data_IF_991062426406
#
_entry.id   IF_991062426406
#
_cell.length_a   1.000
_cell.length_b   1.000
_cell.length_c   1.000
_cell.angle_alpha   90.00
_cell.angle_beta   90.00
_cell.angle_gamma   90.00
#
_symmetry.space_group_name_H-M   'P 1'
#
loop_
_entity.id
_entity.type
_entity.pdbx_description
1 polymer ?
#
# COMPACT_ATOMS: atom_id res chain seq x y z
N UNK A 1 -24.24 -3.43 -11.42
CA UNK A 1 -22.84 -3.80 -11.72
C UNK A 1 -21.89 -4.42 -10.33
N UNK A 2 -22.72 -5.88 -9.79
CA UNK A 2 -22.67 -5.74 -8.13
C UNK A 2 -21.34 -6.37 -8.47
N UNK A 3 -20.16 -5.82 -8.04
CA UNK A 3 -18.61 -6.44 -8.15
C UNK A 3 -18.69 -7.88 -7.28
N UNK A 4 -18.46 -8.69 -8.02
CA UNK A 4 -18.40 -10.31 -7.06
C UNK A 4 -17.47 -10.21 -6.11
N UNK A 5 -17.77 -9.62 -5.12
CA UNK A 5 -16.87 -10.40 -3.81
C UNK A 5 -16.97 -11.95 -3.83
N UNK A 6 -15.76 -11.97 -4.67
CA UNK A 6 -15.19 -13.68 -4.40
C UNK A 6 -14.71 -13.52 -2.84
N UNK A 7 -14.67 -13.97 -2.02
CA UNK A 7 -14.57 -14.27 -0.92
C UNK A 7 -13.77 -15.78 -0.62
N UNK A 8 -12.34 -15.75 -0.38
CA UNK A 8 -11.79 -16.76 0.19
C UNK A 8 -11.72 -17.99 -0.06
N UNK A 9 -10.72 -18.45 -0.84
CA UNK A 9 -9.63 -19.53 0.05
C UNK A 9 -8.15 -19.41 -0.46
N UNK A 10 -6.87 -19.18 0.62
CA UNK A 10 -5.77 -18.99 0.16
C UNK A 10 -5.28 -17.65 -0.16
N UNK A 11 -4.45 -17.06 0.92
CA UNK A 11 -3.39 -15.99 0.44
C UNK A 11 -3.32 -15.14 -0.97
N UNK A 12 -4.27 -15.16 -1.58
CA UNK A 12 -4.12 -14.69 -2.86
C UNK A 12 -4.45 -12.78 -2.84
N UNK A 13 -2.98 -11.62 -2.53
CA UNK A 13 -3.05 -10.69 -2.21
C UNK A 13 -4.25 -10.23 -3.54
N UNK A 14 -4.37 -8.67 -2.96
CA UNK A 14 -5.64 -8.50 -4.06
C UNK A 14 -4.61 -7.74 -4.46
N UNK A 15 -4.59 -7.34 -5.77
CA UNK A 15 -3.80 -6.67 -6.86
C UNK A 15 -4.25 -5.31 -6.74
N UNK A 16 -3.05 -4.50 -6.51
CA UNK A 16 -3.06 -2.95 -5.95
C UNK A 16 -3.53 -2.28 -7.15
N UNK A 17 -4.25 -1.73 -7.26
CA UNK A 17 -4.13 -0.58 -8.38
C UNK A 17 -2.73 0.53 -8.94
N UNK A 18 -2.68 -0.02 -10.38
CA UNK A 18 -1.54 0.25 -11.21
C UNK A 18 -1.19 1.87 -11.36
N UNK A 19 0.14 2.64 -10.83
CA UNK A 19 -0.05 4.14 -11.54
C UNK A 19 0.77 4.12 -12.39
N UNK A 20 -0.20 5.06 -13.52
CA UNK A 20 0.62 5.28 -14.91
C UNK A 20 0.83 6.28 -14.97
N UNK A 21 2.07 7.36 -13.96
CA UNK A 21 2.27 8.18 -14.09
C UNK A 21 1.81 9.48 -14.16
N UNK A 22 -0.04 9.61 -14.26
CA UNK A 22 -0.79 10.06 -14.43
C UNK A 22 -1.94 10.29 -13.55
N UNK A 23 -2.82 11.42 -13.48
CA UNK A 23 -3.93 11.44 -12.29
C UNK A 23 -3.45 10.90 -10.79
N UNK A 24 -2.51 11.55 -10.41
CA UNK A 24 -1.99 11.00 -9.34
C UNK A 24 -3.49 10.95 -8.05
N UNK A 25 -4.07 12.04 -8.23
CA UNK A 25 -5.06 12.17 -7.21
C UNK A 25 -5.92 10.64 -6.95
N UNK A 26 -6.30 10.80 -8.56
CA UNK A 26 -7.31 9.83 -8.75
C UNK A 26 -6.71 7.71 -8.32
N UNK A 27 -5.66 8.26 -8.53
CA UNK A 27 -4.41 6.65 -8.23
C UNK A 27 -4.50 6.41 -6.58
N UNK A 28 -4.26 7.54 -5.70
CA UNK A 28 -4.42 7.86 -4.56
C UNK A 28 -5.50 7.65 -4.12
N UNK A 29 -6.70 8.00 -4.38
CA UNK A 29 -7.94 7.56 -3.51
C UNK A 29 -8.10 6.03 -3.82
N UNK A 30 -7.57 5.54 -4.90
CA UNK A 30 -7.82 4.04 -5.46
C UNK A 30 -6.82 2.92 -4.28
N UNK A 31 -5.80 3.42 -3.92
CA UNK A 31 -4.53 2.90 -3.11
C UNK A 31 -5.39 3.27 -1.45
N UNK A 32 -5.76 4.22 -1.14
CA UNK A 32 -6.55 4.48 -0.10
C UNK A 32 -7.66 3.39 0.24
N UNK A 33 -8.31 3.23 -0.82
CA UNK A 33 -9.45 2.29 -0.98
C UNK A 33 -8.92 0.93 -0.80
N UNK A 34 -7.77 0.57 -1.38
CA UNK A 34 -7.19 -0.73 -1.41
C UNK A 34 -6.36 -1.14 0.14
N UNK A 35 -6.00 0.04 0.47
CA UNK A 35 -5.77 -0.22 1.83
C UNK A 35 -6.16 -0.48 2.84
N UNK A 36 -7.41 0.50 2.91
CA UNK A 36 -8.52 0.08 4.07
C UNK A 36 -9.35 -1.28 3.83
N UNK A 37 -9.46 -2.09 2.51
CA UNK A 37 -10.00 -3.24 2.13
C UNK A 37 -9.03 -4.49 3.12
N UNK A 38 -7.56 -3.74 3.12
CA UNK A 38 -6.58 -4.75 3.17
C UNK A 38 -6.41 -5.04 4.82
N UNK A 39 -6.06 -3.85 5.87
CA UNK A 39 -5.96 -3.37 6.98
C UNK A 39 -6.39 -2.00 7.56
N UNK A 40 -7.18 -1.88 8.69
CA UNK A 40 -7.37 -0.62 9.35
C UNK A 40 -6.61 0.13 9.76
N UNK A 41 -5.16 0.00 9.60
CA UNK A 41 -4.19 0.80 10.21
C UNK A 41 -3.17 0.95 8.97
N UNK A 42 -3.26 0.65 7.75
CA UNK A 42 -2.46 0.67 6.52
C UNK A 42 -2.13 1.98 6.13
N UNK A 43 -3.46 2.92 5.81
CA UNK A 43 -3.15 3.76 5.21
C UNK A 43 -2.47 4.99 6.43
N UNK A 44 -2.57 4.82 7.68
CA UNK A 44 -2.07 5.68 9.05
C UNK A 44 -0.66 5.18 8.66
N UNK A 45 0.06 3.82 8.42
CA UNK A 45 1.62 3.48 8.65
C UNK A 45 1.93 4.01 7.15
N UNK A 46 1.65 4.09 6.14
CA UNK A 46 2.11 5.26 4.83
C UNK A 46 2.40 6.67 5.30
N UNK A 47 1.14 7.25 6.09
CA UNK A 47 1.21 9.04 5.95
C UNK A 47 2.26 8.93 7.39
N UNK A 48 2.19 8.63 8.47
CA UNK A 48 2.58 8.86 9.91
C UNK A 48 3.90 8.05 10.36
N UNK A 49 4.41 7.38 9.50
CA UNK A 49 5.87 6.17 9.21
C UNK A 49 6.38 6.39 10.78
N UNK A 50 6.33 5.86 11.52
CA UNK A 50 7.29 4.74 12.62
C UNK A 50 6.78 5.70 13.77
N UNK A 51 5.66 5.81 14.07
CA UNK A 51 5.26 6.36 15.51
C UNK A 51 5.31 5.44 16.29
N UNK A 52 6.56 4.55 17.12
CA UNK A 52 6.87 3.79 18.01
C UNK A 52 6.43 3.61 19.27
N UNK A 53 4.98 3.73 19.85
CA UNK A 53 4.60 3.84 20.90
C UNK A 53 4.95 2.13 21.31
N UNK A 54 6.32 1.74 22.06
CA UNK A 54 7.17 0.39 23.43
C UNK A 54 6.55 -0.59 22.78
N UNK A 55 5.34 -1.10 22.60
CA UNK A 55 4.42 -2.19 22.78
C UNK A 55 3.80 -2.55 20.91
N UNK A 56 3.62 -2.09 20.70
CA UNK A 56 2.87 -2.09 19.23
C UNK A 56 4.14 -2.27 17.79
N UNK A 57 5.19 -1.57 18.16
CA UNK A 57 6.01 -1.50 17.21
C UNK A 57 6.47 -2.65 16.14
N UNK A 58 6.59 -3.86 16.36
CA UNK A 58 6.60 -5.42 15.68
C UNK A 58 5.24 -5.05 14.14
N UNK A 59 3.93 -4.89 14.84
CA UNK A 59 3.15 -4.98 14.26
C UNK A 59 3.06 -3.87 13.09
N UNK A 60 3.14 -2.65 13.27
CA UNK A 60 3.47 -1.89 12.78
C UNK A 60 4.03 -1.65 11.68
N UNK A 61 5.85 -2.26 11.90
CA UNK A 61 6.64 -2.46 10.87
C UNK A 61 6.44 -3.78 9.93
N UNK A 62 5.86 -4.98 9.88
CA UNK A 62 5.36 -5.77 9.68
C UNK A 62 3.88 -5.07 8.50
N UNK A 63 3.27 -4.10 9.13
CA UNK A 63 2.31 -3.73 8.10
C UNK A 63 2.96 -2.53 6.96
N UNK A 64 4.16 -1.70 7.79
CA UNK A 64 4.46 -0.89 7.07
C UNK A 64 5.24 -1.80 5.30
N UNK A 65 5.63 -2.94 6.19
CA UNK A 65 6.69 -4.02 4.98
C UNK A 65 6.05 -4.14 4.11
N UNK A 66 4.12 -4.52 4.61
CA UNK A 66 3.05 -4.84 3.49
C UNK A 66 2.73 -3.98 2.76
N UNK A 67 2.57 -2.54 3.08
CA UNK A 67 2.27 -1.03 2.32
C UNK A 67 3.45 -0.77 1.90
N UNK A 68 4.66 -1.12 1.78
CA UNK A 68 5.91 -0.77 0.86
C UNK A 68 5.71 -1.66 -0.32
N UNK A 69 5.62 -3.09 0.09
CA UNK A 69 5.55 -4.44 -1.16
C UNK A 69 4.24 -3.74 -1.89
N UNK A 70 2.87 -3.27 -1.69
CA UNK A 70 1.73 -3.01 -2.34
C UNK A 70 2.48 -1.58 -3.80
N UNK A 71 3.29 -0.67 -2.70
CA UNK A 71 3.46 0.78 -3.71
C UNK A 71 3.99 -0.22 -4.29
N UNK A 72 5.10 -1.33 -4.41
CA UNK A 72 6.02 -1.98 -5.22
C UNK A 72 6.12 -1.90 -6.17
N UNK A 73 4.37 -2.76 -6.15
CA UNK A 73 3.40 -3.63 -7.32
C UNK A 73 3.22 -3.21 -8.05
N UNK A 74 2.22 -1.84 -7.51
CA UNK A 74 1.37 -0.89 -8.28
C UNK A 74 2.40 0.23 -9.11
N UNK A 75 3.96 0.16 -9.18
CA UNK A 75 4.86 1.15 -9.89
C UNK A 75 4.90 0.16 -11.45
N UNK A 76 5.12 1.09 -11.93
CA UNK A 76 5.70 0.73 -13.59
C UNK A 76 6.93 0.57 -13.84
N UNK A 77 7.88 -0.06 -14.39
CA UNK A 77 8.84 0.19 -14.28
C UNK A 77 10.16 1.31 -14.67
N UNK A 78 9.23 2.07 -15.22
CA UNK A 78 9.18 4.05 -15.78
C UNK A 78 9.00 4.55 -14.36
N UNK A 79 8.52 4.20 -13.47
CA UNK A 79 8.16 4.98 -12.01
C UNK A 79 9.13 4.44 -10.86
N UNK A 80 9.35 3.32 -11.24
CA UNK A 80 10.48 2.59 -9.89
C UNK A 80 11.63 3.12 -10.40
N UNK A 81 12.37 2.98 -11.01
CA UNK A 81 13.56 4.07 -11.27
C UNK A 81 13.60 5.45 -10.09
N UNK A 82 12.50 5.72 -10.19
CA UNK A 82 12.62 6.85 -9.64
C UNK A 82 12.32 7.27 -8.18
N UNK A 83 11.84 6.06 -7.53
CA UNK A 83 11.45 5.89 -6.11
C UNK A 83 12.75 4.21 -5.13
N UNK A 84 13.40 3.81 -5.82
CA UNK A 84 13.76 3.18 -5.45
C UNK A 84 14.84 2.82 -4.84
N UNK A 85 15.25 4.05 -4.75
CA UNK A 85 16.02 4.46 -3.04
C UNK A 85 15.14 5.02 -2.11
N UNK A 86 13.91 4.78 -2.35
CA UNK A 86 13.64 5.04 -0.70
C UNK A 86 12.75 4.38 0.11
N UNK A 87 13.52 4.67 1.46
CA UNK A 87 13.38 3.74 2.60
C UNK A 87 12.28 3.20 3.29
N UNK A 88 11.08 4.23 3.01
CA UNK A 88 9.60 3.99 3.65
C UNK A 88 8.72 3.75 2.88
N UNK A 89 7.38 3.76 2.91
CA UNK A 89 6.30 4.01 2.25
C UNK A 89 6.13 5.51 2.11
N UNK A 90 6.31 6.17 2.76
CA UNK A 90 6.40 7.79 2.81
C UNK A 90 6.69 8.38 1.65
N UNK A 91 8.13 7.62 1.66
CA UNK A 91 9.22 8.20 0.72
C UNK A 91 9.08 8.26 -1.21
N UNK A 92 7.92 6.99 -1.33
CA UNK A 92 7.66 6.45 -2.31
C UNK A 92 6.25 7.29 -3.00
#
# INVERSE_FOLDING_TARGET
>A
MVLKVIEIEGHAMKKPPMFKGQNYDYWKQRMMTFFDACHIDMWDVVENDNYIPTNKGRARYLLNSKARNFLMCALMESEYEKVHSCKSSKEM
#
